data_IF_850793168484
#
_entry.id   IF_850793168484
#
_cell.length_a   1.000
_cell.length_b   1.000
_cell.length_c   1.000
_cell.angle_alpha   90.00
_cell.angle_beta   90.00
_cell.angle_gamma   90.00
#
_symmetry.space_group_name_H-M   'P 1'
#
loop_
_entity.id
_entity.type
_entity.pdbx_description
1 polymer ?
#
# COMPACT_ATOMS: atom_id res chain seq x y z
N UNK A 1 -0.59 8.62 5.34
CA UNK A 1 -1.28 8.01 4.52
C UNK A 1 -1.36 6.24 4.30
N UNK A 2 -0.36 5.52 4.46
CA UNK A 2 0.12 4.60 4.56
C UNK A 2 -0.41 3.72 5.98
N UNK A 3 0.31 4.54 6.90
CA UNK A 3 -0.23 4.54 8.26
C UNK A 3 -1.51 4.27 8.50
N UNK A 4 -2.22 5.46 8.01
CA UNK A 4 -3.70 4.99 8.49
C UNK A 4 -4.46 4.24 7.29
N UNK A 5 -4.08 3.94 6.49
CA UNK A 5 -4.36 2.87 5.80
C UNK A 5 -4.36 1.42 6.29
N UNK A 6 -3.07 1.24 6.90
CA UNK A 6 -2.91 0.23 7.49
C UNK A 6 -3.97 -0.23 8.99
N UNK A 7 -3.43 1.25 9.81
CA UNK A 7 -4.34 1.30 10.79
C UNK A 7 -6.23 0.80 10.84
N UNK A 8 -6.59 1.04 9.59
CA UNK A 8 -7.63 0.61 9.20
C UNK A 8 -7.74 -0.77 8.78
N UNK A 9 -7.05 -1.28 8.38
CA UNK A 9 -6.99 -2.89 8.05
C UNK A 9 -7.25 -3.26 9.54
N UNK A 10 -6.00 -3.04 10.55
CA UNK A 10 -6.01 -3.43 11.21
C UNK A 10 -7.40 -3.42 12.63
N UNK A 11 -7.54 -2.33 12.53
CA UNK A 11 -9.09 -2.09 12.99
C UNK A 11 -9.96 -2.66 12.72
N UNK A 12 -10.33 -2.81 11.25
CA UNK A 12 -11.39 -4.45 10.36
C UNK A 12 -11.16 -5.46 11.11
N UNK A 13 -9.82 -5.83 10.70
CA UNK A 13 -9.45 -7.33 11.59
C UNK A 13 -8.99 -7.70 12.33
N UNK A 14 -8.70 -6.73 13.13
CA UNK A 14 -7.62 -7.35 14.37
C UNK A 14 -6.30 -7.72 14.18
N UNK A 15 -5.83 -7.65 12.79
CA UNK A 15 -4.20 -7.77 12.55
C UNK A 15 -4.15 -7.41 11.50
N UNK A 16 -2.80 -6.57 11.14
CA UNK A 16 -2.19 -6.11 10.05
C UNK A 16 -2.49 -7.30 8.94
N UNK A 17 -2.43 -8.30 8.82
CA UNK A 17 -2.07 -9.71 8.04
C UNK A 17 -0.89 -9.48 7.10
N UNK A 18 -1.27 -10.35 5.67
CA UNK A 18 0.44 -10.28 5.04
C UNK A 18 0.27 -9.49 4.20
N UNK A 19 1.36 -8.30 3.81
CA UNK A 19 1.28 -7.04 2.61
C UNK A 19 2.11 -7.61 1.88
N UNK A 20 1.74 -7.48 0.64
CA UNK A 20 2.96 -7.59 -0.61
C UNK A 20 3.12 -6.31 -1.26
N UNK A 21 4.49 -5.85 -1.45
CA UNK A 21 4.84 -5.21 -2.04
C UNK A 21 5.29 -5.07 -2.98
N UNK A 22 4.73 -4.24 -4.21
CA UNK A 22 4.97 -4.13 -5.65
C UNK A 22 5.61 -2.88 -6.20
N UNK A 23 7.12 -3.16 -6.47
CA UNK A 23 7.75 -2.12 -7.26
C UNK A 23 8.35 -1.81 -8.37
N UNK A 24 7.51 -0.55 -9.45
CA UNK A 24 7.99 -0.56 -10.85
C UNK A 24 8.42 0.25 -11.08
N UNK A 25 9.75 0.07 -11.69
CA UNK A 25 10.69 1.10 -12.67
C UNK A 25 9.80 1.41 -13.35
N UNK A 26 10.17 2.58 -13.73
CA UNK A 26 9.32 3.40 -14.95
C UNK A 26 10.33 4.59 -15.40
N UNK A 27 10.38 5.54 -16.68
CA UNK A 27 10.86 6.51 -17.17
C UNK A 27 10.99 7.83 -16.42
N UNK A 28 10.05 7.58 -15.76
CA UNK A 28 9.88 8.71 -14.74
C UNK A 28 9.70 8.61 -13.07
N UNK A 29 10.30 7.76 -12.83
CA UNK A 29 10.26 7.17 -11.48
C UNK A 29 9.89 5.68 -11.19
N UNK A 30 9.64 5.52 -9.56
CA UNK A 30 9.06 4.14 -9.34
C UNK A 30 7.62 4.01 -8.87
N UNK A 31 6.81 2.70 -9.86
CA UNK A 31 5.51 2.54 -9.09
C UNK A 31 5.63 1.78 -7.81
N UNK A 32 4.93 2.31 -7.00
CA UNK A 32 4.99 1.77 -5.68
C UNK A 32 3.77 0.90 -5.03
N UNK A 33 3.38 -0.39 -5.03
CA UNK A 33 1.86 -0.33 -4.60
C UNK A 33 2.10 -1.71 -3.62
N UNK A 34 1.09 -1.34 -2.26
CA UNK A 34 1.42 -2.34 -1.30
C UNK A 34 -0.14 -3.15 -1.53
N UNK A 35 0.15 -4.37 -1.49
CA UNK A 35 -1.52 -5.07 -1.62
C UNK A 35 -1.46 -5.95 0.06
N UNK A 36 -3.12 -5.92 0.67
CA UNK A 36 -2.97 -6.86 1.72
C UNK A 36 -3.76 -8.02 1.28
N UNK A 37 -3.54 -8.88 1.71
CA UNK A 37 -3.99 -9.99 1.23
C UNK A 37 -5.32 -10.49 2.41
N UNK A 38 -5.08 -9.29 3.20
CA UNK A 38 -6.39 -10.00 4.36
C UNK A 38 -7.61 -9.47 4.00
N UNK A 39 -7.20 -8.06 3.50
CA UNK A 39 -8.47 -7.04 3.75
C UNK A 39 -8.43 -7.37 1.38
N UNK A 40 -7.84 -8.06 0.88
CA UNK A 40 -8.07 -8.28 -0.30
C UNK A 40 -8.20 -6.61 -1.18
N UNK A 41 -7.50 -5.91 -0.78
CA UNK A 41 -6.99 -4.37 -1.39
C UNK A 41 -5.97 -3.76 -1.33
N UNK A 42 -5.60 -2.87 -1.90
CA UNK A 42 -4.29 -2.50 -2.45
C UNK A 42 -3.94 -1.23 -2.35
N UNK A 43 -3.19 -0.75 -2.44
CA UNK A 43 -3.29 0.83 -2.08
C UNK A 43 -1.53 1.43 -2.79
N UNK A 44 -1.98 2.48 -3.54
CA UNK A 44 -0.80 2.94 -4.48
C UNK A 44 -0.39 4.05 -3.69
N UNK A 45 1.31 3.70 -3.54
CA UNK A 45 2.02 4.90 -2.88
C UNK A 45 2.78 5.34 -3.84
N UNK A 46 3.09 5.58 -5.20
CA UNK A 46 3.36 5.95 -6.36
C UNK A 46 3.45 7.41 -5.43
N UNK A 47 5.06 8.06 -5.66
CA UNK A 47 4.78 9.67 -4.90
C UNK A 47 5.64 9.91 -6.70
N UNK A 48 4.24 10.85 -6.82
CA UNK A 48 4.64 11.39 -8.00
C UNK A 48 4.24 12.88 -7.66
N UNK A 49 5.10 13.44 -7.58
CA UNK A 49 5.04 14.54 -7.12
C UNK A 49 4.77 15.18 -6.27
N UNK A 50 4.17 15.20 -5.91
CA UNK A 50 4.41 15.72 -5.42
C UNK A 50 3.71 16.60 -4.93
N UNK A 51 4.16 15.70 -4.98
CA UNK A 51 3.59 15.80 -4.48
C UNK A 51 3.93 16.93 -3.59
#
# INVERSE_FOLDING_TARGET
MFDEWKSHIKSLYGEYGLLTWKITPNGIGEEIVVYSHLAKVELDLTDIDSW
#
